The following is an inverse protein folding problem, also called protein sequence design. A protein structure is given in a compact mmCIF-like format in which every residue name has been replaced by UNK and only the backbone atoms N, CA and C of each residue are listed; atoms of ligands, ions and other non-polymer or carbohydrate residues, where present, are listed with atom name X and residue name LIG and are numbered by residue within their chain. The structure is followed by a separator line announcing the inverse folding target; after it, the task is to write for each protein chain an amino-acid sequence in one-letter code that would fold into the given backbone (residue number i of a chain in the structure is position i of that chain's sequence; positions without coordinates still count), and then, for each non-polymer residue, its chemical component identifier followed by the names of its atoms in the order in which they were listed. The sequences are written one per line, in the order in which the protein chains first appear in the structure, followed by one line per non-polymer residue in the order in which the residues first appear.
data_IF_270227192877
#
_entry.id   IF_270227192877
#
_cell.length_a   1.000
_cell.length_b   1.000
_cell.length_c   1.000
_cell.angle_alpha   90.00
_cell.angle_beta   90.00
_cell.angle_gamma   90.00
#
_symmetry.space_group_name_H-M   'P 1'
#
loop_
_entity.id
_entity.type
_entity.pdbx_description
1 polymer ?
#
# COMPACT_ATOMS: atom_id res chain seq x y z
N UNK A 1 25.04 1.44 -20.04
CA UNK A 1 23.01 1.79 -19.36
C UNK A 1 22.44 1.38 -20.99
N UNK A 2 22.36 0.66 -20.38
CA UNK A 2 21.18 -0.26 -21.74
C UNK A 2 19.80 0.27 -21.80
N UNK A 3 19.45 0.26 -23.33
CA UNK A 3 17.95 0.67 -23.58
C UNK A 3 17.05 0.58 -23.00
N UNK A 4 17.23 -1.02 -22.39
CA UNK A 4 16.15 -1.00 -21.36
C UNK A 4 16.10 -0.57 -19.89
N UNK A 5 17.44 0.55 -19.55
CA UNK A 5 17.18 0.98 -18.09
C UNK A 5 16.28 2.73 -18.69
N UNK A 6 16.35 2.92 -19.89
CA UNK A 6 15.84 4.36 -20.46
C UNK A 6 14.34 4.31 -20.86
N UNK A 7 13.91 2.66 -21.13
CA UNK A 7 12.58 3.02 -21.68
C UNK A 7 11.87 2.59 -20.24
N UNK A 8 12.39 1.82 -18.98
CA UNK A 8 11.78 1.72 -17.63
C UNK A 8 11.79 3.16 -16.93
N UNK A 9 12.71 3.69 -17.15
CA UNK A 9 12.58 5.81 -16.58
C UNK A 9 11.46 6.32 -17.29
N UNK A 10 11.14 6.04 -18.48
CA UNK A 10 9.97 6.87 -19.30
C UNK A 10 8.79 6.50 -19.20
N UNK A 11 8.66 4.97 -18.11
CA UNK A 11 7.51 4.62 -17.67
C UNK A 11 7.53 4.74 -16.73
N UNK A 12 8.11 5.15 -15.69
CA UNK A 12 7.81 5.42 -14.51
C UNK A 12 7.38 6.97 -14.24
N UNK A 13 8.17 8.16 -15.31
CA UNK A 13 7.93 9.43 -15.80
C UNK A 13 6.32 9.63 -16.14
N UNK A 14 5.60 8.70 -17.41
CA UNK A 14 4.67 8.91 -17.60
C UNK A 14 3.40 8.63 -16.36
N UNK A 15 3.59 7.38 -15.59
CA UNK A 15 2.98 7.06 -14.43
C UNK A 15 2.66 8.83 -13.22
N UNK A 16 3.93 9.19 -13.04
CA UNK A 16 4.31 10.13 -12.13
C UNK A 16 3.71 11.01 -12.67
N UNK A 17 3.71 11.72 -13.95
CA UNK A 17 2.22 12.29 -14.49
C UNK A 17 1.51 12.16 -14.53
N UNK A 18 0.85 11.12 -14.97
CA UNK A 18 -0.43 10.98 -14.77
C UNK A 18 -1.02 11.29 -13.08
N UNK A 19 -0.24 10.57 -11.89
CA UNK A 19 -1.16 10.69 -11.20
C UNK A 19 -0.97 11.64 -10.40
N UNK A 20 0.27 12.94 -10.86
CA UNK A 20 0.17 14.18 -10.34
C UNK A 20 -1.10 14.88 -11.16
N UNK A 21 -1.93 14.78 -12.31
CA UNK A 21 -2.97 14.98 -12.51
C UNK A 21 -4.27 14.54 -11.48
N UNK A 22 -4.06 13.33 -11.93
CA UNK A 22 -5.11 12.72 -10.78
C UNK A 22 -5.42 12.57 -9.53
N UNK A 23 -4.20 12.68 -8.29
CA UNK A 23 -4.20 12.96 -7.51
C UNK A 23 -3.96 14.51 -6.92
N UNK A 24 -5.15 14.51 -5.96
CA UNK A 24 -4.86 15.85 -4.90
C UNK A 24 -3.61 16.14 -4.97
N UNK A 25 -2.80 17.25 -4.69
CA UNK A 25 -1.49 17.93 -4.21
C UNK A 25 -0.83 16.84 -2.77
N UNK A 26 -1.63 17.21 -2.24
CA UNK A 26 -1.25 16.35 -0.95
C UNK A 26 -1.34 14.65 -1.11
N UNK A 27 -1.40 14.22 -1.42
CA UNK A 27 -2.03 12.84 -2.03
C UNK A 27 -1.12 12.55 -3.07
N UNK A 28 -0.65 13.64 -3.82
CA UNK A 28 0.27 12.73 -4.69
C UNK A 28 1.59 13.01 -3.79
N UNK A 29 1.79 14.05 -3.09
CA UNK A 29 2.85 13.93 -2.24
C UNK A 29 3.51 12.74 -1.37
N UNK A 30 2.52 12.59 -0.80
CA UNK A 30 2.38 11.04 0.28
C UNK A 30 2.45 9.92 -0.74
N UNK A 31 1.89 9.66 -2.09
CA UNK A 31 2.33 9.10 -2.83
C UNK A 31 3.80 8.69 -3.48
N UNK A 32 4.93 9.68 -3.75
CA UNK A 32 5.73 9.96 -3.96
C UNK A 32 6.33 9.47 -2.32
N UNK A 33 6.47 10.21 -1.38
CA UNK A 33 6.84 9.87 0.27
C UNK A 33 6.73 7.70 0.42
N UNK A 34 5.65 7.37 -0.06
CA UNK A 34 5.46 5.62 -0.09
C UNK A 34 6.79 5.07 -1.21
N UNK A 35 6.57 5.69 -2.14
CA UNK A 35 7.76 5.07 -3.38
C UNK A 35 9.09 5.35 -2.98
N UNK A 36 9.73 6.31 -2.42
CA UNK A 36 10.80 6.50 -1.52
C UNK A 36 11.04 5.80 -1.11
N UNK A 37 10.19 5.66 -0.07
CA UNK A 37 10.21 4.70 1.69
C UNK A 37 10.60 3.49 0.67
N UNK A 38 9.51 2.77 0.26
CA UNK A 38 9.67 1.96 -0.25
C UNK A 38 11.07 1.04 -0.98
N UNK A 39 11.37 2.25 -1.46
CA UNK A 39 12.70 1.82 -2.39
C UNK A 39 14.10 1.80 -1.40
N UNK A 40 14.18 2.74 -0.65
CA UNK A 40 14.59 2.38 0.53
C UNK A 40 14.92 1.10 1.40
N UNK A 41 13.78 1.17 1.61
CA UNK A 41 13.76 -0.38 2.19
C UNK A 41 14.10 -1.59 1.72
N UNK A 42 13.74 -1.44 0.16
CA UNK A 42 13.44 -2.43 -0.79
C UNK A 42 15.53 -2.63 -0.77
N UNK A 43 15.98 -1.65 -0.72
CA UNK A 43 17.52 -1.73 -0.94
C UNK A 43 18.44 -2.52 0.44
N UNK A 44 17.47 -2.09 1.31
CA UNK A 44 17.98 -2.96 2.89
C UNK A 44 17.57 -4.35 2.76
N UNK A 45 16.22 -4.69 2.49
CA UNK A 45 15.91 -5.98 2.79
C UNK A 45 16.00 -6.85 1.38
N UNK A 46 17.20 -6.35 0.44
CA UNK A 46 17.46 -7.23 -1.15
C UNK A 46 16.21 -6.99 -1.87
N UNK A 47 15.33 -6.31 -1.96
CA UNK A 47 14.15 -6.78 -2.66
C UNK A 47 14.33 -5.59 -3.92
N UNK A 48 14.26 -6.30 -4.83
CA UNK A 48 13.92 -5.09 -6.34
C UNK A 48 13.31 -3.74 -5.94
N UNK A 49 14.17 -2.71 -6.08
CA UNK A 49 13.84 -1.28 -6.01
C UNK A 49 12.93 -0.65 -6.91
N UNK A 50 12.96 -1.08 -8.26
CA UNK A 50 12.05 -0.86 -9.40
C UNK A 50 10.73 -1.44 -8.92
N UNK A 51 10.61 -2.44 -8.22
CA UNK A 51 9.20 -3.27 -8.05
C UNK A 51 8.76 -2.02 -6.78
N UNK A 52 9.40 -1.59 -5.96
CA UNK A 52 9.21 -1.20 -4.46
C UNK A 52 8.35 -0.01 -5.06
N UNK A 53 9.33 0.83 -5.92
CA UNK A 53 9.41 2.46 -6.23
C UNK A 53 7.91 2.26 -6.95
N UNK A 54 7.29 1.52 -7.94
CA UNK A 54 6.28 1.32 -8.87
C UNK A 54 5.28 0.96 -8.01
N UNK A 55 5.26 -0.06 -7.04
CA UNK A 55 4.08 -0.09 -6.00
C UNK A 55 3.91 0.76 -5.51
N UNK A 56 4.61 1.27 -4.65
CA UNK A 56 4.51 2.50 -3.79
C UNK A 56 4.26 3.73 -4.59
N UNK A 57 4.47 4.21 -5.96
CA UNK A 57 3.42 5.19 -6.91
C UNK A 57 1.80 4.85 -6.94
N UNK A 58 1.86 3.37 -7.10
CA UNK A 58 0.62 3.00 -7.52
C UNK A 58 -0.29 2.26 -6.71
N UNK A 59 -0.16 2.41 -5.36
CA UNK A 59 -0.88 1.59 -4.67
C UNK A 59 -2.57 2.53 -4.25
N UNK A 60 -1.77 3.88 -4.14
CA UNK A 60 -3.42 4.96 -4.16
C UNK A 60 -3.80 5.54 -5.23
N UNK A 61 -3.71 4.67 -6.59
CA UNK A 61 -3.78 5.47 -7.76
C UNK A 61 -5.48 5.89 -7.97
N UNK A 62 -6.59 4.85 -6.74
CA UNK A 62 -8.03 5.18 -7.24
C UNK A 62 -8.23 5.97 -5.48
N UNK A 63 -7.06 6.60 -5.14
CA UNK A 63 -7.70 7.86 -3.57
C UNK A 63 -8.29 9.15 -5.11
N UNK A 64 -8.08 9.45 -6.34
CA UNK A 64 -8.53 10.34 -7.15
C UNK A 64 -9.94 10.40 -7.15
N UNK A 65 -10.29 9.48 -7.02
CA UNK A 65 -11.81 9.18 -7.72
C UNK A 65 -12.75 9.50 -6.23
N UNK A 66 -14.09 10.31 -6.35
CA UNK A 66 -15.10 10.25 -5.50
C UNK A 66 -15.44 8.62 -4.84
N UNK A 67 -15.98 8.68 -3.88
CA UNK A 67 -16.98 7.93 -3.65
C UNK A 67 -18.27 6.87 -4.11
N UNK A 68 -18.52 7.88 -5.00
CA UNK A 68 -19.26 6.97 -5.92
C UNK A 68 -18.47 6.59 -7.76
N UNK A 69 -17.82 7.10 -8.03
CA UNK A 69 -16.97 6.72 -8.72
C UNK A 69 -15.91 5.63 -8.49
N UNK A 70 -15.83 5.11 -7.17
CA UNK A 70 -15.06 4.17 -6.70
C UNK A 70 -16.53 3.01 -6.97
N UNK A 71 -17.61 3.58 -6.32
CA UNK A 71 -18.61 2.50 -6.79
C UNK A 71 -18.71 1.84 -7.77
N UNK A 72 -18.38 2.88 -9.01
CA UNK A 72 -18.98 2.38 -10.17
C UNK A 72 -17.77 1.81 -10.56
N UNK A 73 -16.48 1.75 -9.82
CA UNK A 73 -15.57 1.11 -10.37
C UNK A 73 -15.87 -0.31 -10.00
N UNK A 74 -16.23 -0.04 -8.80
CA UNK A 74 -16.20 -1.76 -8.36
C UNK A 74 -16.99 -2.80 -8.89
N UNK A 75 -18.14 -2.20 -9.31
CA UNK A 75 -18.80 -2.81 -10.64
C UNK A 75 -18.52 -3.05 -11.99
N UNK A 76 -17.53 -2.11 -12.32
CA UNK A 76 -17.10 -2.24 -13.76
C UNK A 76 -15.80 -3.40 -13.56
N UNK A 77 -14.88 -3.41 -12.33
CA UNK A 77 -13.95 -4.73 -12.24
C UNK A 77 -14.60 -6.05 -11.53
N UNK A 78 -16.19 -6.19 -11.30
CA UNK A 78 -16.69 -7.03 -10.75
C UNK A 78 -16.31 -7.05 -8.86
N UNK A 79 -16.06 -6.22 -8.83
CA UNK A 79 -15.88 -5.98 -7.07
C UNK A 79 -16.98 -6.23 -6.45
N UNK A 80 -17.00 -7.17 -5.33
CA UNK A 80 -18.47 -7.16 -4.40
C UNK A 80 -18.15 -5.96 -3.51
N UNK A 81 -19.69 -5.10 -3.60
CA UNK A 81 -19.31 -4.15 -2.46
C UNK A 81 -20.09 -5.00 -1.11
N UNK A 82 -20.22 -6.25 -0.80
CA UNK A 82 -20.95 -6.90 0.32
C UNK A 82 -19.82 -7.02 1.87
N UNK A 83 -20.13 -7.68 2.53
CA UNK A 83 -19.16 -7.43 3.56
C UNK A 83 -18.73 -6.34 4.13
N UNK A 84 -17.27 -6.47 4.42
CA UNK A 84 -16.80 -5.01 4.91
C UNK A 84 -16.51 -3.81 4.51
N UNK A 85 -16.80 -4.22 2.77
CA UNK A 85 -16.86 -2.82 2.08
C UNK A 85 -17.98 -2.15 2.02
N UNK A 86 -19.17 -2.68 2.51
CA UNK A 86 -20.68 -1.80 3.03
C UNK A 86 -20.32 -1.22 4.35
N UNK A 87 -19.48 -1.78 4.93
CA UNK A 87 -19.19 -0.91 6.70
C UNK A 87 -18.31 -0.09 6.45
N UNK A 88 -17.05 -0.41 5.97
CA UNK A 88 -15.82 0.34 5.40
C UNK A 88 -15.87 0.53 4.48
N UNK A 89 -16.81 1.93 3.53
CA UNK A 89 -16.58 2.13 2.24
C UNK A 89 -14.74 2.95 1.97
N UNK A 90 -14.08 3.21 2.68
CA UNK A 90 -13.03 3.95 2.97
C UNK A 90 -11.65 2.68 2.33
N UNK A 91 -11.94 1.44 1.93
CA UNK A 91 -11.20 -0.04 1.57
C UNK A 91 -11.75 -0.12 0.42
N UNK A 92 -12.57 0.58 -0.33
CA UNK A 92 -12.63 0.51 -2.23
C UNK A 92 -11.73 0.46 -2.76
N UNK A 93 -10.53 1.44 -2.30
CA UNK A 93 -9.75 2.12 -3.20
C UNK A 93 -8.77 1.00 -2.79
N UNK A 94 -8.31 0.19 -2.43
CA UNK A 94 -7.28 -1.03 -2.05
C UNK A 94 -8.05 -2.33 -3.19
N UNK A 95 -8.98 -2.50 -3.04
CA UNK A 95 -9.81 -3.61 -4.21
C UNK A 95 -9.40 -2.74 -5.35
N UNK A 96 -9.79 -1.49 -5.43
CA UNK A 96 -9.95 -1.49 -7.04
C UNK A 96 -8.61 -0.91 -7.70
N UNK A 97 -7.52 -0.43 -6.79
CA UNK A 97 -6.18 0.13 -7.10
C UNK A 97 -5.34 -1.00 -7.83
N UNK A 98 -5.34 -2.71 -8.06
CA UNK A 98 -4.54 -3.32 -8.89
C UNK A 98 -5.47 -3.22 -10.13
N UNK A 99 -6.67 -2.99 -10.29
CA UNK A 99 -7.17 -3.27 -11.21
C UNK A 99 -6.81 -1.85 -12.29
N UNK A 100 -6.86 -0.68 -11.62
CA UNK A 100 -6.42 0.45 -12.25
C UNK A 100 -4.96 0.54 -12.45
N UNK A 101 -4.49 0.27 -11.80
CA UNK A 101 -2.93 -0.03 -12.12
C UNK A 101 -2.68 -0.96 -13.20
N UNK A 102 -3.33 -2.05 -13.45
CA UNK A 102 -2.95 -2.92 -14.58
C UNK A 102 -3.46 -1.87 -16.25
N UNK A 103 -4.82 -1.24 -15.67
CA UNK A 103 -5.35 -0.98 -16.86
C UNK A 103 -5.44 0.19 -17.45
N UNK A 104 -4.87 1.02 -16.30
CA UNK A 104 -4.83 2.80 -16.70
C UNK A 104 -3.19 3.18 -17.09
N UNK A 105 -2.09 2.57 -16.02
CA UNK A 105 -1.17 2.65 -16.04
C UNK A 105 0.26 1.22 -16.27
N UNK A 106 -0.30 0.57 -17.03
CA UNK A 106 -0.04 -0.54 -17.73
C UNK A 106 1.28 -1.50 -16.84
N UNK A 107 0.93 -1.31 -15.92
CA UNK A 107 1.34 -2.36 -14.62
C UNK A 107 1.02 -3.76 -14.87
N UNK A 108 1.98 -4.60 -15.12
CA UNK A 108 1.67 -6.00 -15.30
C UNK A 108 2.32 -6.93 -14.62
N UNK A 109 3.46 -6.44 -13.32
CA UNK A 109 3.82 -7.40 -12.52
C UNK A 109 3.20 -7.89 -11.56
N UNK A 110 2.79 -8.85 -11.37
CA UNK A 110 2.23 -9.90 -10.34
C UNK A 110 2.35 -9.50 -8.97
N UNK A 111 3.51 -9.15 -8.68
CA UNK A 111 4.46 -8.89 -7.34
C UNK A 111 3.82 -7.72 -7.33
N UNK A 112 3.88 -6.96 -7.92
CA UNK A 112 3.78 -5.41 -7.85
C UNK A 112 2.00 -4.93 -7.36
N UNK A 113 1.14 -5.79 -8.46
CA UNK A 113 -0.05 -5.73 -8.42
C UNK A 113 -0.61 -6.70 -6.94
N UNK A 114 0.26 -7.42 -6.67
CA UNK A 114 -0.70 -7.86 -5.31
C UNK A 114 0.20 -7.10 -3.88
N UNK A 115 1.50 -6.57 -4.21
CA UNK A 115 1.96 -5.30 -3.24
C UNK A 115 0.31 -4.29 -3.03
N UNK A 116 -0.02 -3.85 -4.21
CA UNK A 116 -0.98 -3.02 -4.58
C UNK A 116 -2.05 -3.50 -3.60
N UNK A 117 -2.64 -4.95 -3.57
CA UNK A 117 -3.69 -5.14 -2.82
C UNK A 117 -4.09 -5.69 -1.86
N UNK A 118 -2.65 -5.20 -1.19
CA UNK A 118 -2.75 -5.77 0.54
C UNK A 118 -2.75 -4.41 1.02
N UNK A 119 -1.93 -3.54 0.38
CA UNK A 119 -1.05 -1.89 1.48
C UNK A 119 -1.99 -1.55 2.29
N UNK A 120 -3.13 -1.78 2.68
CA UNK A 120 -4.16 -1.10 3.92
C UNK A 120 -4.55 -2.05 4.72
N UNK A 121 -4.50 -3.41 4.77
CA UNK A 121 -5.52 -4.32 4.90
C UNK A 121 -4.54 -5.28 5.57
N UNK A 122 -3.25 -5.82 4.63
CA UNK A 122 -2.38 -6.42 4.59
C UNK A 122 -2.89 -8.13 4.21
N UNK A 123 -2.45 -8.43 4.32
CA UNK A 123 -2.87 -10.12 3.87
C UNK A 123 -1.80 -11.31 4.91
N UNK A 124 -2.52 -12.42 5.41
CA UNK A 124 -1.74 -14.02 5.73
C UNK A 124 0.00 -14.03 4.73
N UNK A 125 0.89 -14.06 5.42
CA UNK A 125 2.04 -14.37 5.09
C UNK A 125 2.68 -13.42 3.41
N UNK A 126 2.29 -12.01 3.87
CA UNK A 126 2.99 -10.86 3.01
C UNK A 126 4.38 -11.72 2.48
N UNK A 127 4.74 -11.14 1.31
CA UNK A 127 6.04 -11.25 1.14
C UNK A 127 6.89 -10.12 1.34
N UNK A 128 7.83 -10.09 1.29
CA UNK A 128 9.24 -8.78 1.34
C UNK A 128 8.62 -7.75 0.77
N UNK A 129 8.47 -7.16 -0.68
CA UNK A 129 8.28 -6.52 -0.80
C UNK A 129 6.25 -6.23 -0.55
N UNK A 130 5.16 -6.92 -0.64
CA UNK A 130 3.94 -6.36 0.17
C UNK A 130 3.77 -6.07 1.53
N UNK A 131 5.11 -6.44 2.61
CA UNK A 131 5.44 -5.75 3.62
C UNK A 131 6.16 -4.53 3.42
N UNK A 132 6.55 -4.38 2.78
CA UNK A 132 8.11 -2.96 1.90
C UNK A 132 6.50 -2.12 2.05
N UNK A 133 5.58 -2.17 1.00
CA UNK A 133 4.67 -1.19 0.74
C UNK A 133 3.88 -0.74 1.95
N UNK A 134 3.31 -1.74 2.51
CA UNK A 134 2.30 -1.67 3.81
C UNK A 134 2.64 -0.98 4.60
N UNK A 135 4.13 -0.63 5.39
CA UNK A 135 5.01 -0.17 6.01
C UNK A 135 5.48 1.09 5.93
N UNK A 136 5.95 1.32 4.34
CA UNK A 136 5.95 2.94 3.93
C UNK A 136 4.94 3.34 4.10
N UNK A 137 3.84 3.01 3.87
CA UNK A 137 2.29 3.74 3.48
C UNK A 137 2.23 4.03 4.68
N UNK A 138 2.14 3.58 5.60
CA UNK A 138 1.97 3.93 7.32
C UNK A 138 3.37 4.95 7.96
N UNK A 139 4.28 5.00 7.87
CA UNK A 139 4.95 5.87 8.05
C UNK A 139 5.98 6.56 7.79
N UNK A 140 5.87 6.60 5.70
CA UNK A 140 6.37 7.64 5.08
C UNK A 140 6.28 9.23 5.90
N UNK A 141 7.43 9.75 5.23
CA UNK A 141 8.08 11.31 6.01
C UNK A 141 6.62 12.14 6.01
N UNK A 142 6.14 12.27 5.47
CA UNK A 142 4.64 13.29 5.20
C UNK A 142 3.62 12.96 6.60
N UNK A 143 3.92 11.81 6.51
CA UNK A 143 2.46 11.22 7.64
C UNK A 143 2.72 12.46 8.82
N UNK A 144 2.05 12.52 9.74
CA UNK A 144 1.20 13.54 10.55
C UNK A 144 1.95 12.33 11.86
N UNK A 145 2.73 13.30 12.54
CA UNK A 145 2.95 12.38 13.92
C UNK A 145 2.08 11.77 15.09
N UNK A 146 2.32 10.36 14.75
CA UNK A 146 1.00 9.82 15.68
C UNK A 146 1.86 8.62 16.55
N UNK A 147 1.36 8.64 18.24
CA UNK A 147 2.04 7.33 19.11
C UNK A 147 2.85 6.10 18.13
N UNK A 148 3.41 6.09 18.24
CA UNK A 148 4.55 5.18 17.99
C UNK A 148 4.86 5.27 16.78
N UNK A 149 4.77 6.12 15.77
CA UNK A 149 5.52 5.90 14.76
C UNK A 149 6.75 6.22 14.57
N UNK A 150 7.78 6.54 15.55
CA UNK A 150 8.83 6.69 15.48
C UNK A 150 9.83 5.25 16.07
N UNK A 151 8.61 4.33 16.87
CA UNK A 151 9.25 3.18 17.07
C UNK A 151 8.76 2.29 15.59
N UNK A 152 7.69 2.33 15.07
CA UNK A 152 7.97 1.49 13.54
C UNK A 152 8.74 2.17 12.74
N UNK A 153 9.05 3.57 12.13
CA UNK A 153 10.30 3.81 11.88
C UNK A 153 11.41 3.30 12.11
N UNK A 154 11.90 2.74 13.70
CA UNK A 154 13.14 2.39 13.50
C UNK A 154 13.01 0.81 13.30
N UNK A 155 11.82 0.40 13.25
CA UNK A 155 11.56 -1.12 13.42
C UNK A 155 11.24 -1.29 11.70
N UNK A 156 11.40 -0.53 10.64
CA UNK A 156 11.14 -0.80 9.58
C UNK A 156 12.19 -0.97 8.75
N UNK A 157 13.29 -0.80 9.22
CA UNK A 157 14.68 -0.81 8.64
C UNK A 157 15.18 -1.77 9.34
N UNK A 158 14.86 -2.61 10.28
CA UNK A 158 15.31 -4.09 11.24
C UNK A 158 15.01 -4.96 10.95
N UNK A 159 13.78 -4.97 11.06
CA UNK A 159 12.35 -6.23 11.19
C UNK A 159 10.83 -5.82 10.50
N UNK A 160 10.75 -7.02 9.14
CA UNK A 160 9.56 -6.58 8.56
C UNK A 160 8.47 -6.71 9.36
N UNK A 161 8.48 -8.24 9.77
CA UNK A 161 7.43 -9.18 10.63
C UNK A 161 7.24 -8.49 11.42
N UNK A 162 8.34 -8.20 12.76
CA UNK A 162 7.78 -7.24 14.07
C UNK A 162 7.30 -5.62 13.75
N UNK A 163 7.80 -5.05 12.26
CA UNK A 163 7.53 -3.79 12.12
C UNK A 163 5.65 -3.90 11.35
N UNK A 164 5.39 -4.95 10.74
CA UNK A 164 4.02 -5.73 10.11
C UNK A 164 3.28 -5.63 11.45
N UNK A 165 3.59 -6.53 12.30
CA UNK A 165 2.95 -7.13 13.62
C UNK A 165 2.37 -5.67 14.25
N UNK A 166 3.55 -4.76 14.77
CA UNK A 166 3.46 -3.34 15.34
C UNK A 166 2.16 -2.59 14.60
N UNK A 167 2.63 -2.41 13.20
CA UNK A 167 1.49 -1.41 12.75
C UNK A 167 -0.08 -1.93 12.89
N UNK A 168 -0.08 -3.19 12.34
CA UNK A 168 -1.57 -3.81 12.56
C UNK A 168 -1.54 -3.92 14.27
N UNK A 169 -1.12 -4.06 15.21
CA UNK A 169 -1.66 -3.87 16.24
C UNK A 169 -1.86 -2.61 16.97
N UNK A 170 -1.53 -1.39 16.24
CA UNK A 170 -1.45 -0.20 16.35
C UNK A 170 -2.79 0.32 15.56
N UNK A 171 -3.13 -0.24 14.51
CA UNK A 171 -4.12 0.28 13.66
C UNK A 171 -5.82 -0.66 14.11
N UNK A 172 -5.84 -1.66 14.36
CA UNK A 172 -6.72 -2.31 15.58
C UNK A 172 -6.89 -1.78 16.82
N UNK A 173 -5.65 -1.31 17.28
CA UNK A 173 -6.32 -0.11 18.75
C UNK A 173 -6.92 0.70 18.38
N UNK A 174 -6.36 1.63 17.54
CA UNK A 174 -6.83 3.19 17.00
C UNK A 174 -8.16 2.71 16.55
N UNK A 175 -8.59 1.98 15.44
CA UNK A 175 -9.90 1.74 15.19
C UNK A 175 -11.00 1.04 16.01
N UNK A 176 -10.26 0.67 17.00
CA UNK A 176 -11.31 0.42 18.30
C UNK A 176 -11.62 1.43 19.07
N UNK A 177 -11.09 2.08 19.67
CA UNK A 177 -10.84 3.25 20.14
C UNK A 177 -12.05 4.38 19.58
N UNK A 178 -11.86 4.20 17.98
CA UNK A 178 -12.62 5.00 17.47
C UNK A 178 -13.99 4.55 16.93
N UNK A 179 -14.22 3.46 17.52
CA UNK A 179 -15.60 3.04 17.39
C UNK A 179 -15.83 2.56 15.90
N UNK A 180 -14.68 2.04 15.25
CA UNK A 180 -14.54 1.43 13.59
C UNK A 180 -14.52 0.50 12.87
N UNK A 181 -15.89 -0.37 12.32
CA UNK A 181 -15.32 -1.50 11.86
C UNK A 181 -13.96 -1.67 11.40
N UNK A 182 -13.22 -3.22 11.75
CA UNK A 182 -12.05 -3.32 11.56
C UNK A 182 -12.46 -5.04 10.62
N UNK A 183 -11.63 -4.52 9.18
CA UNK A 183 -11.52 -5.47 8.12
C UNK A 183 -11.16 -6.75 8.98
N UNK A 184 -11.57 -8.26 8.48
CA UNK A 184 -11.30 -9.07 8.98
C UNK A 184 -10.15 -9.81 8.70
N UNK A 185 -9.64 -9.42 7.62
CA UNK A 185 -8.29 -9.68 6.89
C UNK A 185 -7.08 -8.95 7.48
N UNK A 186 -7.69 -8.00 8.53
CA UNK A 186 -6.22 -7.01 9.38
C UNK A 186 -6.24 -7.80 10.69
N UNK A 187 -7.30 -8.36 11.05
CA UNK A 187 -7.31 -9.21 12.36
C UNK A 187 -6.71 -10.87 11.84
N UNK A 188 -6.95 -11.44 10.98
CA UNK A 188 -6.29 -12.66 10.65
C UNK A 188 -5.06 -12.49 10.55
N UNK A 189 -4.50 -11.40 9.68
CA UNK A 189 -3.25 -10.63 9.24
C UNK A 189 -2.54 -10.70 10.57
N UNK A 190 -2.37 -9.84 11.62
CA UNK A 190 -2.30 -9.52 12.94
C UNK A 190 -2.07 -10.93 13.73
N UNK A 191 -3.01 -11.91 13.76
CA UNK A 191 -3.11 -13.13 14.73
C UNK A 191 -1.72 -13.67 14.03
N UNK A 192 -1.78 -13.78 12.39
CA UNK A 192 -0.46 -14.43 11.99
C UNK A 192 0.67 -14.11 12.23
N UNK A 193 1.26 -12.80 12.14
CA UNK A 193 2.12 -12.04 12.52
C UNK A 193 2.11 -12.13 14.33
N UNK A 194 1.71 -12.44 14.84
CA UNK A 194 1.75 -12.29 16.50
C UNK A 194 2.26 -13.61 16.61
N UNK A 195 1.74 -14.34 15.90
CA UNK A 195 1.70 -16.23 16.51
C UNK A 195 3.30 -16.87 15.45
N UNK A 196 3.14 -15.86 14.84
CA UNK A 196 4.66 -16.04 13.94
C UNK A 196 6.17 -16.69 14.71
N UNK A 197 6.53 -17.56 14.88
CA UNK A 197 7.89 -17.58 15.73
C UNK A 197 8.71 -16.76 15.38
N UNK A 198 9.70 -16.34 16.01
CA UNK A 198 10.97 -15.37 15.39
C UNK A 198 11.65 -16.50 15.62
N UNK A 199 11.83 -16.33 14.21
CA UNK A 199 13.42 -17.18 13.75
C UNK A 199 14.54 -16.54 14.21
#
# INVERSE_FOLDING_TARGET
RGLGDVYKRQEVQQIEEKLKTALKPSRYRHTLGVAYTASCMAMVFGVDVHKAYRAGLLHDCAKGFSMEEQRALCKQYNISLEGTLTKSPQLMHQEIAPFLASDEYKEQDSEVLSAIACHTTGKIGMTPLEQIVFIADYMEPNRKMIPGLSKVRKLAFEDLDKCTKTILKNTIEYLTECGQEIDERTVETYKYYRDKKEN
#
